data_IF_844747262246
#
_entry.id   IF_844747262246
#
_cell.length_a   1.000
_cell.length_b   1.000
_cell.length_c   1.000
_cell.angle_alpha   90.00
_cell.angle_beta   90.00
_cell.angle_gamma   90.00
#
_symmetry.space_group_name_H-M   'P 1'
#
loop_
_entity.id
_entity.type
_entity.pdbx_description
1 polymer ?
#
# COMPACT_ATOMS: atom_id res chain seq x y z
N UNK A 1 -16.18 7.35 -10.88
CA UNK A 1 -14.77 8.01 -10.89
C UNK A 1 -13.90 6.87 -9.91
N UNK A 2 -13.26 6.22 -10.63
CA UNK A 2 -12.53 4.87 -9.96
C UNK A 2 -11.10 5.34 -9.60
N UNK A 3 -10.54 6.06 -8.62
CA UNK A 3 -9.22 6.92 -8.08
C UNK A 3 -8.28 5.37 -7.49
N UNK A 4 -8.19 4.45 -8.36
CA UNK A 4 -7.24 3.35 -8.67
C UNK A 4 -5.86 4.05 -8.86
N UNK A 5 -5.51 5.47 -8.26
CA UNK A 5 -3.91 5.52 -8.58
C UNK A 5 -2.25 4.59 -7.86
N UNK A 6 -2.10 4.41 -8.25
CA UNK A 6 -0.52 4.24 -8.44
C UNK A 6 0.10 5.07 -8.66
N UNK A 7 1.34 5.49 -7.62
CA UNK A 7 1.85 6.15 -7.40
C UNK A 7 3.32 5.77 -6.95
N UNK A 8 3.82 5.65 -8.17
CA UNK A 8 5.78 5.73 -7.61
C UNK A 8 6.31 6.69 -7.63
N UNK A 9 6.86 6.91 -6.41
CA UNK A 9 7.81 7.98 -6.02
C UNK A 9 9.01 7.64 -5.64
N UNK A 10 10.16 8.50 -6.15
CA UNK A 10 11.65 8.38 -5.68
C UNK A 10 11.97 8.86 -4.07
N UNK A 11 12.22 8.25 -3.37
CA UNK A 11 13.05 9.49 -2.09
C UNK A 11 14.60 10.10 -2.17
N UNK A 12 14.39 11.38 -2.64
CA UNK A 12 15.94 11.45 -2.40
C UNK A 12 16.87 12.33 -1.26
N UNK A 13 17.85 12.09 -1.18
CA UNK A 13 18.67 12.50 0.00
C UNK A 13 19.47 13.57 -0.41
N UNK A 14 19.64 14.57 -0.88
CA UNK A 14 20.58 14.91 -1.56
C UNK A 14 20.60 14.65 -3.14
N UNK A 15 21.41 14.68 -4.21
CA UNK A 15 21.18 14.53 -5.31
C UNK A 15 21.20 12.83 -6.20
N UNK A 16 21.05 12.13 -5.04
CA UNK A 16 20.94 10.51 -4.82
C UNK A 16 19.13 9.76 -4.71
N UNK A 17 19.15 9.00 -5.52
CA UNK A 17 17.85 8.60 -5.25
C UNK A 17 18.23 7.55 -4.18
N UNK A 18 17.64 7.09 -3.03
CA UNK A 18 17.86 6.27 -2.27
C UNK A 18 16.87 4.83 -1.98
N UNK A 19 15.78 5.42 -2.36
CA UNK A 19 14.35 4.57 -2.09
C UNK A 19 13.06 4.92 -3.17
N UNK A 20 12.71 3.84 -3.35
CA UNK A 20 11.90 3.86 -3.98
C UNK A 20 10.12 3.39 -3.07
N UNK A 21 9.07 4.44 -3.41
CA UNK A 21 8.23 4.37 -2.93
C UNK A 21 6.95 4.22 -3.60
N UNK A 22 6.42 3.53 -3.30
CA UNK A 22 4.72 3.02 -3.98
C UNK A 22 3.97 3.13 -3.12
N UNK A 23 3.13 4.17 -3.49
CA UNK A 23 2.09 4.45 -2.74
C UNK A 23 0.59 4.24 -3.02
N UNK A 24 -0.10 2.81 -2.92
CA UNK A 24 -1.64 2.52 -2.90
C UNK A 24 -2.49 2.50 -2.21
N UNK A 25 -3.58 3.44 -2.33
CA UNK A 25 -4.07 4.01 -1.68
C UNK A 25 -5.21 3.12 -0.78
N UNK A 26 -5.69 1.82 -1.47
CA UNK A 26 -6.84 0.96 -1.13
C UNK A 26 -6.73 -0.33 -1.79
N UNK A 27 -6.73 -1.35 -0.87
CA UNK A 27 -6.39 -2.82 -1.13
C UNK A 27 -7.80 -3.07 -1.77
N UNK A 28 -8.03 -3.94 -3.16
CA UNK A 28 -9.42 -4.85 -3.52
C UNK A 28 -8.77 -6.04 -3.99
N UNK A 29 -9.79 -7.03 -4.58
CA UNK A 29 -9.44 -8.61 -5.12
C UNK A 29 -8.74 -8.29 -6.07
N UNK A 30 -8.84 -7.51 -7.53
CA UNK A 30 -7.56 -7.32 -8.68
C UNK A 30 -6.53 -6.35 -8.36
N UNK A 31 -6.22 -5.96 -7.58
CA UNK A 31 -4.99 -5.37 -7.10
C UNK A 31 -3.55 -6.17 -6.97
N UNK A 32 -3.77 -6.92 -5.95
CA UNK A 32 -1.85 -7.45 -5.86
C UNK A 32 -1.28 -7.82 -6.16
N UNK A 33 -1.85 -8.06 -7.76
CA UNK A 33 -1.10 -9.00 -9.15
C UNK A 33 -0.24 -7.38 -9.74
N UNK A 34 -1.35 -6.40 -9.99
CA UNK A 34 -0.93 -5.12 -10.48
C UNK A 34 0.29 -4.52 -9.81
N UNK A 35 0.34 -4.63 -8.33
CA UNK A 35 1.44 -3.86 -7.69
C UNK A 35 2.78 -4.79 -7.66
N UNK A 36 2.33 -5.85 -7.57
CA UNK A 36 3.43 -6.94 -7.58
C UNK A 36 4.32 -6.84 -9.01
N UNK A 37 3.61 -6.67 -9.84
CA UNK A 37 4.15 -6.38 -11.82
C UNK A 37 4.73 -4.61 -11.51
N UNK A 38 4.25 -4.10 -10.79
CA UNK A 38 4.81 -2.57 -10.66
C UNK A 38 6.21 -3.24 -9.74
N UNK A 39 6.09 -3.75 -8.58
CA UNK A 39 7.69 -3.85 -7.70
C UNK A 39 8.25 -4.32 -8.19
N UNK A 40 8.28 -5.87 -8.89
CA UNK A 40 8.90 -6.63 -9.89
C UNK A 40 9.82 -5.43 -10.93
N UNK A 41 9.01 -4.95 -11.71
CA UNK A 41 9.47 -3.75 -13.14
C UNK A 41 10.73 -3.10 -12.30
N UNK A 42 10.07 -2.39 -11.00
CA UNK A 42 10.91 -1.80 -10.14
C UNK A 42 12.16 -2.27 -9.64
N UNK A 43 12.31 -3.37 -9.20
CA UNK A 43 13.41 -4.46 -8.80
C UNK A 43 14.33 -4.71 -9.80
N UNK A 44 13.61 -4.74 -11.55
CA UNK A 44 14.61 -5.52 -12.46
C UNK A 44 15.40 -3.94 -12.70
N UNK A 45 14.60 -2.80 -12.69
CA UNK A 45 15.26 -1.41 -12.89
C UNK A 45 16.60 -0.65 -12.14
N UNK A 46 16.37 -1.11 -10.88
CA UNK A 46 17.14 -1.03 -9.95
C UNK A 46 17.46 -1.56 -9.06
N UNK A 47 18.65 -1.41 -8.28
CA UNK A 47 19.41 -1.76 -6.86
C UNK A 47 18.75 -1.48 -5.70
N UNK A 48 17.70 -0.24 -5.79
CA UNK A 48 17.46 0.41 -4.19
C UNK A 48 16.01 -0.15 -3.50
N UNK A 49 16.03 -0.05 -2.36
CA UNK A 49 15.09 -0.82 -1.60
C UNK A 49 13.49 -0.60 -1.98
N UNK A 50 12.57 -1.32 -2.24
CA UNK A 50 11.45 -0.86 -2.52
C UNK A 50 10.24 -0.89 -1.22
N UNK A 51 10.01 0.43 -0.94
CA UNK A 51 8.56 0.20 0.04
C UNK A 51 7.26 0.54 -0.33
N UNK A 52 6.16 -0.20 0.05
CA UNK A 52 5.00 -0.16 -0.44
C UNK A 52 3.84 0.15 1.12
N UNK A 53 3.27 1.57 0.74
CA UNK A 53 1.79 1.96 1.50
C UNK A 53 1.12 1.86 1.46
N UNK A 54 0.15 1.42 2.08
CA UNK A 54 -0.70 1.17 1.93
C UNK A 54 -2.44 0.93 2.93
N UNK A 55 -3.37 1.15 3.21
CA UNK A 55 -4.16 1.25 3.86
C UNK A 55 -5.24 -0.48 3.89
N UNK A 56 -5.14 -0.88 5.54
CA UNK A 56 -5.96 -1.96 5.48
C UNK A 56 -7.25 -2.16 4.62
N UNK A 57 -7.86 -1.51 3.91
CA UNK A 57 -8.89 -1.40 3.24
C UNK A 57 -9.59 -0.68 2.71
N UNK A 58 -11.23 -0.57 1.73
CA UNK A 58 -11.94 1.15 1.69
C UNK A 58 -13.37 0.33 1.64
N UNK A 59 -13.53 1.57 1.97
CA UNK A 59 -15.39 1.55 1.89
C UNK A 59 -16.16 0.38 2.90
N UNK A 60 -16.34 -0.84 2.79
CA UNK A 60 -17.38 -1.76 2.80
C UNK A 60 -16.42 -3.19 2.66
N UNK A 61 -15.54 -3.00 2.20
CA UNK A 61 -14.06 -4.05 1.35
C UNK A 61 -12.95 -4.26 2.59
N UNK A 62 -13.08 -4.77 3.39
CA UNK A 62 -12.34 -4.86 4.56
C UNK A 62 -12.49 -6.53 5.17
N UNK A 63 -11.23 -7.22 4.48
CA UNK A 63 -10.86 -8.84 5.48
C UNK A 63 -9.68 -8.95 4.89
N UNK A 64 -9.41 -9.36 6.59
CA UNK A 64 -8.00 -9.67 6.69
C UNK A 64 -7.57 -10.97 5.97
N UNK A 65 -7.72 -11.71 5.78
CA UNK A 65 -7.83 -12.30 4.72
C UNK A 65 -6.96 -12.06 2.87
N UNK A 66 -7.70 -11.35 2.75
CA UNK A 66 -7.54 -10.32 1.72
C UNK A 66 -5.97 -9.26 2.01
N UNK A 67 -6.17 -8.58 3.12
CA UNK A 67 -5.28 -7.77 3.17
C UNK A 67 -3.29 -9.07 3.59
N UNK A 68 -3.60 -10.10 4.37
CA UNK A 68 -2.90 -11.07 4.27
C UNK A 68 -2.15 -11.30 2.30
N UNK A 69 -3.72 -11.67 1.82
CA UNK A 69 -3.18 -12.15 0.90
C UNK A 69 -2.12 -11.28 -0.57
N UNK A 70 -2.90 -9.87 0.18
CA UNK A 70 -2.12 -8.39 -0.72
C UNK A 70 -0.48 -8.39 -0.46
N UNK A 71 -0.39 -8.57 0.76
CA UNK A 71 1.23 -8.60 1.70
C UNK A 71 1.97 -9.84 1.03
N UNK A 72 1.30 -10.81 1.13
CA UNK A 72 2.28 -12.36 0.57
C UNK A 72 2.59 -11.89 -0.79
N UNK A 73 1.20 -11.56 -1.51
CA UNK A 73 1.88 -11.47 -3.11
C UNK A 73 2.90 -10.32 -3.75
N UNK A 74 3.03 -9.09 -2.46
CA UNK A 74 4.02 -8.15 -3.13
C UNK A 74 5.08 -8.35 -2.62
N UNK A 75 5.32 -9.26 -1.50
CA UNK A 75 6.53 -9.44 -0.67
C UNK A 75 7.09 -10.59 -1.52
N UNK A 76 6.59 -11.23 -2.25
CA UNK A 76 6.83 -12.53 -2.86
C UNK A 76 7.72 -11.66 -4.40
N UNK A 77 7.05 -10.27 -4.78
CA UNK A 77 7.77 -9.80 -5.98
C UNK A 77 9.33 -9.13 -5.31
N UNK A 78 9.35 -9.05 -4.37
CA UNK A 78 10.50 -8.28 -3.79
C UNK A 78 10.25 -6.95 -2.76
N UNK A 79 8.81 -6.88 -2.69
CA UNK A 79 9.29 -5.57 -1.57
C UNK A 79 9.85 -5.79 -0.39
N UNK A 80 10.52 -4.54 -0.22
CA UNK A 80 11.71 -4.60 1.35
C UNK A 80 10.72 -4.06 2.20
N UNK A 81 10.02 -3.47 1.94
CA UNK A 81 9.39 -2.65 3.49
C UNK A 81 7.95 -2.60 3.09
N UNK A 82 7.00 -2.69 4.72
CA UNK A 82 5.61 -2.28 4.09
C UNK A 82 5.20 -1.40 5.27
N UNK A 83 4.18 -0.28 4.66
CA UNK A 83 4.34 0.97 5.62
C UNK A 83 2.75 0.49 5.63
N UNK A 84 1.71 0.08 6.63
CA UNK A 84 0.40 -0.08 6.57
C UNK A 84 -0.38 0.92 7.23
N UNK A 85 -0.75 1.81 7.23
CA UNK A 85 -2.12 2.47 8.08
C UNK A 85 -2.93 1.50 8.54
N UNK A 86 -3.58 1.50 9.90
CA UNK A 86 -4.23 0.83 10.58
C UNK A 86 -5.60 1.30 9.99
N UNK A 87 -6.11 2.11 9.37
CA UNK A 87 -7.31 2.76 8.88
C UNK A 87 -7.72 2.30 7.50
N UNK A 88 -8.88 1.85 7.09
CA UNK A 88 -9.60 1.51 6.01
C UNK A 88 -9.68 3.24 5.54
N UNK A 89 -9.85 3.34 4.27
CA UNK A 89 -10.18 4.38 3.59
C UNK A 89 -11.93 4.36 3.22
N UNK A 90 -12.68 5.65 3.22
CA UNK A 90 -13.66 5.66 3.05
C UNK A 90 -14.04 6.97 2.06
N UNK A 91 -14.23 6.02 0.64
CA UNK A 91 -13.95 6.97 -0.57
C UNK A 91 -15.31 7.67 -1.11
N UNK A 92 -16.07 7.49 -0.71
CA UNK A 92 -17.49 7.78 -0.68
C UNK A 92 -18.08 8.29 1.15
N UNK A 93 -18.17 10.02 0.73
CA UNK A 93 -18.84 10.94 1.83
C UNK A 93 -18.00 11.45 2.47
N UNK A 94 -16.58 11.11 2.62
CA UNK A 94 -15.82 11.93 3.60
C UNK A 94 -14.39 12.30 3.14
N UNK A 95 -13.90 13.75 3.28
CA UNK A 95 -13.49 14.34 2.76
C UNK A 95 -11.47 13.90 3.37
N UNK A 96 -10.44 14.17 2.34
CA UNK A 96 -9.55 13.44 2.80
C UNK A 96 -8.90 13.80 3.99
N UNK A 97 -8.90 14.62 5.08
CA UNK A 97 -9.13 15.20 6.10
C UNK A 97 -10.19 14.31 7.51
N UNK A 98 -10.68 14.29 6.87
CA UNK A 98 -12.05 13.06 7.70
C UNK A 98 -11.49 12.00 7.68
N UNK A 99 -11.03 11.18 6.26
CA UNK A 99 -10.55 10.27 6.30
C UNK A 99 -9.27 9.66 7.30
N UNK A 100 -8.62 10.83 7.91
CA UNK A 100 -7.78 10.51 9.12
C UNK A 100 -8.04 10.29 10.37
N UNK A 101 -8.98 10.26 10.66
CA UNK A 101 -9.80 11.11 12.02
C UNK A 101 -11.43 9.74 11.95
N UNK A 102 -11.96 9.72 11.20
CA UNK A 102 -13.38 9.09 11.36
C UNK A 102 -13.12 7.55 11.71
N UNK A 103 -13.02 6.97 10.15
CA UNK A 103 -13.00 5.62 10.26
C UNK A 103 -11.55 4.89 11.57
N UNK A 104 -12.27 3.77 12.11
CA UNK A 104 -11.52 3.52 13.36
C UNK A 104 -10.14 3.07 13.13
N UNK A 105 -9.44 3.29 13.83
CA UNK A 105 -8.18 2.27 13.84
C UNK A 105 -8.27 0.33 14.14
N UNK A 106 -7.55 0.07 13.51
CA UNK A 106 -7.44 -1.40 13.62
C UNK A 106 -5.68 -2.10 13.42
N UNK A 107 -4.87 -1.52 15.23
CA UNK A 107 -4.01 -2.00 15.07
C UNK A 107 -3.70 -3.51 14.94
N UNK A 108 -4.73 -4.48 15.58
CA UNK A 108 -4.89 -5.65 16.10
C UNK A 108 -4.04 -6.58 14.55
N UNK A 109 -4.75 -6.23 13.20
CA UNK A 109 -4.40 -6.63 11.90
C UNK A 109 -3.44 -5.93 11.68
N UNK A 110 -2.76 -4.95 12.05
CA UNK A 110 -1.03 -4.68 11.62
C UNK A 110 -0.39 -5.16 12.38
N UNK A 111 -0.71 -5.78 13.78
CA UNK A 111 0.41 -6.64 14.54
C UNK A 111 0.43 -8.05 14.17
N UNK A 112 -0.54 -8.49 13.73
CA UNK A 112 -0.78 -9.90 13.31
C UNK A 112 0.09 -10.19 12.27
N UNK A 113 0.43 -9.05 10.93
CA UNK A 113 1.24 -9.46 9.86
C UNK A 113 2.36 -9.40 10.42
N UNK A 114 3.20 -8.56 11.98
CA UNK A 114 4.69 -8.59 11.65
C UNK A 114 5.22 -10.09 12.03
#
# INVERSE_FOLDING_TARGET
MNDKRITACSLNRGNKVNQFFITFHVINTNTPQVVAQCVDAMKQASDLPITLKSRIGVDDMESYEELINFVTTVERAGCDTFIIHARKAWLKGLSPKENRTVPPLNYDWVYQIK
#
